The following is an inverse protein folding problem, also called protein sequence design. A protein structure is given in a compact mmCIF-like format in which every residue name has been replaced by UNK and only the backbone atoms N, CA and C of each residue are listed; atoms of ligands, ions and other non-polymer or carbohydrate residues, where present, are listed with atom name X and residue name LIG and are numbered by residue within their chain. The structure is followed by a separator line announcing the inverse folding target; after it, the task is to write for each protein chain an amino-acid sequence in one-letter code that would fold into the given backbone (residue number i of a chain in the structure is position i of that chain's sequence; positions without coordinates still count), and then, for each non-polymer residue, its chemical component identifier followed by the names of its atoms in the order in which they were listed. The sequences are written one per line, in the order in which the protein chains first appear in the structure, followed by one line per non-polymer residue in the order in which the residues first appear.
data_IF_098589499840
#
_entry.id   IF_098589499840
#
_cell.length_a   1.000
_cell.length_b   1.000
_cell.length_c   1.000
_cell.angle_alpha   90.00
_cell.angle_beta   90.00
_cell.angle_gamma   90.00
#
_symmetry.space_group_name_H-M   'P 1'
#
loop_
_entity.id
_entity.type
_entity.pdbx_description
1 polymer ?
#
# COMPACT_ATOMS: atom_id res chain seq x y z
N UNK A 1 -3.94 12.22 9.48
CA UNK A 1 -4.27 11.40 8.32
C UNK A 1 -3.92 11.89 6.87
N UNK A 2 -4.30 13.68 6.37
CA UNK A 2 -3.80 13.64 5.36
C UNK A 2 -2.28 13.57 4.72
N UNK A 3 -1.52 13.47 5.55
CA UNK A 3 -0.53 13.43 5.48
C UNK A 3 0.02 11.63 5.23
N UNK A 4 -0.79 10.62 5.59
CA UNK A 4 -1.00 9.37 5.26
C UNK A 4 -1.32 8.75 3.68
N UNK A 5 -2.49 9.84 3.47
CA UNK A 5 -2.91 9.44 2.20
C UNK A 5 -1.93 10.17 1.23
N UNK A 6 -1.23 11.19 1.49
CA UNK A 6 -0.47 11.70 0.80
C UNK A 6 1.46 11.20 0.49
N UNK A 7 1.64 10.08 1.35
CA UNK A 7 2.60 9.48 1.93
C UNK A 7 3.69 10.28 2.24
N UNK A 8 3.40 11.69 2.89
CA UNK A 8 4.36 12.87 3.20
C UNK A 8 4.88 12.84 4.57
N UNK A 9 5.80 12.96 5.21
CA UNK A 9 6.54 12.55 6.42
C UNK A 9 5.99 13.69 7.26
N UNK A 10 5.55 13.43 8.87
CA UNK A 10 4.55 14.66 9.26
C UNK A 10 5.42 14.43 10.70
N UNK A 11 5.54 16.44 11.10
CA UNK A 11 6.69 16.74 12.58
C UNK A 11 5.30 15.56 13.97
N UNK A 12 4.57 15.01 14.02
CA UNK A 12 3.62 14.39 14.37
C UNK A 12 4.43 13.20 14.77
N UNK A 13 5.38 12.70 14.12
CA UNK A 13 6.27 11.53 14.00
C UNK A 13 7.42 11.83 15.05
N UNK A 14 7.87 12.75 15.44
CA UNK A 14 9.21 13.02 16.12
C UNK A 14 8.46 12.92 17.80
N UNK A 15 9.80 12.67 18.32
CA UNK A 15 9.61 11.74 19.58
C UNK A 15 8.91 12.83 20.49
N UNK A 16 9.26 13.95 20.70
CA UNK A 16 8.85 15.13 21.43
C UNK A 16 7.27 15.25 21.22
N UNK A 17 6.42 15.11 19.87
CA UNK A 17 5.07 15.11 19.58
C UNK A 17 4.43 13.90 20.49
N UNK A 18 5.29 12.69 20.25
CA UNK A 18 4.97 11.43 20.75
C UNK A 18 4.81 11.16 22.44
N UNK A 19 5.74 11.68 22.84
CA UNK A 19 6.22 11.66 24.20
C UNK A 19 5.77 13.25 25.01
N UNK A 20 5.62 14.16 24.60
CA UNK A 20 5.40 15.03 25.92
C UNK A 20 4.47 15.52 25.84
N UNK A 21 3.11 15.33 25.59
CA UNK A 21 1.82 15.45 26.04
C UNK A 21 1.39 14.54 26.79
N UNK A 22 2.43 13.41 26.98
CA UNK A 22 1.42 12.20 27.70
C UNK A 22 2.69 12.24 28.66
N UNK A 23 3.41 13.10 29.81
CA UNK A 23 4.45 13.40 30.55
C UNK A 23 2.97 13.29 31.85
N UNK A 24 2.32 13.56 31.44
CA UNK A 24 0.94 14.21 32.74
C UNK A 24 0.02 12.73 32.47
N UNK A 25 -0.37 12.53 31.75
CA UNK A 25 -1.42 11.00 31.85
C UNK A 25 -0.93 10.10 30.63
N UNK A 26 -1.04 8.61 31.21
CA UNK A 26 -0.86 7.85 30.06
C UNK A 26 -1.31 7.72 29.01
N UNK A 27 -1.11 7.49 27.83
CA UNK A 27 -1.41 7.03 26.45
C UNK A 27 -2.87 6.13 26.57
N UNK A 28 -3.83 6.46 26.06
CA UNK A 28 -4.68 5.47 25.67
C UNK A 28 -4.48 4.74 24.42
N UNK A 29 -4.94 3.39 24.66
CA UNK A 29 -5.09 2.70 23.47
C UNK A 29 -5.10 3.65 21.97
N UNK A 30 -5.83 4.97 21.57
CA UNK A 30 -6.11 5.16 20.53
C UNK A 30 -5.18 6.03 20.14
N UNK A 31 -4.50 6.66 20.74
CA UNK A 31 -3.47 7.24 21.69
C UNK A 31 -2.01 6.49 20.75
N UNK A 32 -2.07 5.64 21.45
CA UNK A 32 -0.97 4.65 20.90
C UNK A 32 -0.96 3.65 19.34
N UNK A 33 -2.11 3.97 18.84
CA UNK A 33 -2.46 3.42 17.79
C UNK A 33 -2.37 4.71 16.86
N UNK A 34 -2.42 6.30 17.22
CA UNK A 34 -2.18 7.14 16.37
C UNK A 34 -0.53 7.77 16.01
N UNK A 35 -0.34 7.46 17.24
CA UNK A 35 1.61 7.47 17.22
C UNK A 35 2.31 6.62 15.62
N UNK A 36 1.93 5.02 15.94
CA UNK A 36 2.02 3.96 14.69
C UNK A 36 1.75 4.75 13.53
N UNK A 37 0.22 5.19 13.34
CA UNK A 37 -0.08 5.88 12.52
C UNK A 37 0.89 7.03 11.61
N UNK A 38 1.17 7.94 12.72
CA UNK A 38 1.99 9.07 12.51
C UNK A 38 3.71 8.63 11.78
N UNK A 39 3.89 7.44 11.91
CA UNK A 39 5.45 7.16 11.25
C UNK A 39 5.29 5.89 10.04
N UNK A 40 4.00 5.82 9.29
CA UNK A 40 3.89 5.45 8.22
C UNK A 40 3.84 6.37 6.84
N UNK A 41 3.48 7.48 6.91
CA UNK A 41 3.82 8.24 5.82
C UNK A 41 5.06 8.57 5.54
N UNK A 42 6.13 8.25 6.56
CA UNK A 42 7.36 8.35 6.50
C UNK A 42 8.05 6.86 5.71
N UNK A 43 7.36 6.06 5.99
CA UNK A 43 8.15 4.58 5.61
C UNK A 43 7.18 4.60 4.23
N UNK A 44 5.89 5.16 4.06
CA UNK A 44 5.55 4.98 2.48
C UNK A 44 6.12 5.95 1.44
N UNK A 45 6.58 6.72 1.73
CA UNK A 45 7.63 8.41 0.89
C UNK A 45 9.06 7.35 1.01
N UNK A 46 9.28 7.14 1.77
CA UNK A 46 10.64 6.04 1.45
C UNK A 46 10.27 5.15 0.57
N UNK A 47 9.28 4.00 0.32
CA UNK A 47 9.30 3.00 -0.15
C UNK A 47 8.95 3.59 -1.57
N UNK A 48 8.22 4.80 -1.87
CA UNK A 48 8.19 5.09 -3.33
C UNK A 48 9.27 5.43 -3.67
N UNK A 49 10.05 6.24 -3.06
CA UNK A 49 10.91 6.14 -3.82
C UNK A 49 12.76 5.34 -4.12
N UNK A 50 12.70 3.73 -2.77
CA UNK A 50 13.62 2.88 -3.33
C UNK A 50 12.72 1.77 -4.32
N UNK A 51 11.06 1.93 -4.95
CA UNK A 51 10.44 1.28 -5.51
C UNK A 51 10.41 1.83 -7.19
N UNK A 52 11.29 3.34 -7.01
CA UNK A 52 11.23 4.44 -8.48
C UNK A 52 12.37 3.84 -9.01
N UNK A 53 13.83 3.82 -8.00
CA UNK A 53 14.73 3.00 -8.66
C UNK A 53 15.21 1.69 -9.78
N UNK A 54 16.01 1.93 -10.46
CA UNK A 54 16.37 0.32 -11.12
C UNK A 54 16.48 -0.27 -10.45
N UNK A 55 16.63 -1.44 -11.00
CA UNK A 55 16.55 -3.10 -10.28
C UNK A 55 18.02 -3.22 -9.98
N UNK A 56 18.70 -2.83 -9.09
CA UNK A 56 20.38 -3.02 -8.49
C UNK A 56 20.24 -3.60 -7.56
N UNK A 57 21.62 -4.60 -7.29
CA UNK A 57 22.29 -5.00 -5.68
C UNK A 57 21.83 -3.43 -4.34
N UNK A 58 21.93 -2.61 -4.82
CA UNK A 58 21.84 -1.46 -3.90
C UNK A 58 20.26 -1.13 -3.69
N UNK A 59 19.41 -0.65 -4.77
CA UNK A 59 18.27 -1.47 -4.26
C UNK A 59 17.27 -2.31 -3.98
N UNK A 60 18.06 -3.42 -3.82
CA UNK A 60 17.49 -4.46 -3.08
C UNK A 60 18.10 -4.25 -1.75
N UNK A 61 19.57 -3.76 -0.96
CA UNK A 61 19.75 -3.41 0.25
C UNK A 61 18.47 -2.85 0.75
N UNK A 62 18.34 -1.75 0.24
CA UNK A 62 17.57 -0.45 0.58
C UNK A 62 15.98 -1.50 0.81
N UNK A 63 15.35 -1.48 0.21
CA UNK A 63 13.90 -2.77 -0.19
C UNK A 63 14.12 -3.59 1.32
N UNK A 64 15.28 -4.36 1.18
CA UNK A 64 15.42 -5.38 2.61
C UNK A 64 15.52 -4.46 3.85
N UNK A 65 16.17 -3.45 3.92
CA UNK A 65 16.38 -2.70 5.37
C UNK A 65 14.85 -1.70 5.56
N UNK A 66 14.69 -1.36 4.70
CA UNK A 66 13.10 -0.90 4.43
C UNK A 66 11.87 -1.50 4.84
N UNK A 67 11.72 -2.84 4.40
CA UNK A 67 11.17 -3.68 4.53
C UNK A 67 11.00 -4.21 6.20
N UNK A 68 12.09 -4.54 6.77
CA UNK A 68 12.44 -4.76 8.11
C UNK A 68 11.74 -3.86 9.40
N UNK A 69 12.10 -2.79 8.94
CA UNK A 69 11.17 -1.58 9.07
C UNK A 69 10.06 -1.50 9.17
N UNK A 70 9.40 -1.84 8.01
CA UNK A 70 7.86 -1.94 7.96
C UNK A 70 7.37 -3.04 8.68
N UNK A 71 8.15 -4.19 9.20
CA UNK A 71 7.53 -5.24 9.81
C UNK A 71 7.64 -5.25 11.11
N UNK A 72 8.61 -4.40 11.44
CA UNK A 72 8.35 -3.85 12.98
C UNK A 72 7.06 -3.16 13.13
N UNK A 73 6.89 -2.27 12.73
CA UNK A 73 5.35 -1.16 12.33
C UNK A 73 4.30 -2.79 12.35
N UNK A 74 4.40 -3.08 11.40
CA UNK A 74 3.11 -4.05 11.37
C UNK A 74 3.31 -4.68 12.93
N UNK A 75 4.42 -5.44 12.92
CA UNK A 75 4.36 -6.44 14.89
C UNK A 75 3.81 -5.13 15.46
N UNK A 76 3.93 -3.75 15.43
CA UNK A 76 3.67 -3.39 16.35
C UNK A 76 1.69 -3.09 16.43
N UNK A 77 1.49 -2.56 14.99
CA UNK A 77 0.21 -2.32 15.00
C UNK A 77 -0.81 -3.70 15.52
N UNK A 78 -0.18 -4.74 15.14
CA UNK A 78 -0.69 -6.59 15.50
C UNK A 78 -0.91 -6.27 16.95
N UNK A 79 0.75 -5.69 17.68
CA UNK A 79 0.63 -6.00 19.14
C UNK A 79 -0.53 -5.14 20.03
N UNK A 80 -0.66 -3.75 19.19
CA UNK A 80 -1.94 -3.00 19.74
C UNK A 80 -3.20 -3.25 19.70
N UNK A 81 -3.78 -3.65 18.35
CA UNK A 81 -4.88 -5.03 17.97
C UNK A 81 -5.18 -5.82 19.20
N UNK A 82 -4.07 -6.80 19.77
CA UNK A 82 -4.40 -7.91 20.91
C UNK A 82 -4.39 -7.38 21.89
N UNK A 83 -3.42 -5.83 22.42
CA UNK A 83 -3.99 -5.42 23.56
C UNK A 83 -5.37 -4.73 23.35
N UNK A 84 -6.04 -4.41 22.55
CA UNK A 84 -7.53 -3.69 22.69
C UNK A 84 -8.11 -4.91 23.22
N UNK A 85 -7.90 -6.49 22.53
CA UNK A 85 -8.96 -7.13 22.90
C UNK A 85 -9.30 -7.55 24.52
N UNK A 86 -7.77 -7.20 24.85
CA UNK A 86 -7.76 -7.54 26.57
C UNK A 86 -8.41 -6.42 27.29
N UNK A 87 -9.30 -7.14 28.11
CA UNK A 87 -9.95 -6.30 29.37
C UNK A 87 -9.34 -5.87 30.24
N UNK A 88 -9.01 -4.73 30.92
CA UNK A 88 -7.56 -4.39 31.49
C UNK A 88 -8.40 -4.45 33.44
N UNK A 89 -9.67 -4.87 33.80
CA UNK A 89 -10.23 -5.35 34.62
C UNK A 89 -10.23 -6.82 34.82
N UNK A 90 -9.97 -7.77 34.00
CA UNK A 90 -10.62 -8.78 34.26
C UNK A 90 -9.39 -10.03 33.03
N UNK A 91 -8.85 -9.10 32.29
CA UNK A 91 -7.71 -9.78 31.64
C UNK A 91 -8.29 -10.98 30.64
N UNK A 92 -9.64 -11.17 30.63
CA UNK A 92 -10.31 -11.78 29.81
C UNK A 92 -10.16 -10.46 28.65
N UNK A 93 -9.75 -11.72 27.35
CA UNK A 93 -9.77 -11.87 25.89
C UNK A 93 -11.18 -11.53 25.64
N UNK A 94 -11.96 -10.47 25.27
CA UNK A 94 -13.10 -10.45 24.35
C UNK A 94 -13.27 -9.67 23.24
N UNK A 95 -14.42 -9.84 22.22
CA UNK A 95 -14.60 -9.73 21.08
C UNK A 95 -14.61 -8.34 20.96
N UNK A 96 -13.44 -7.54 19.98
CA UNK A 96 -14.05 -6.22 19.40
C UNK A 96 -15.30 -5.96 18.87
N UNK A 97 -15.54 -6.74 18.12
CA UNK A 97 -16.84 -6.65 16.82
C UNK A 97 -17.73 -8.08 16.73
N UNK A 98 -18.99 -8.18 16.35
CA UNK A 98 -19.33 -9.94 15.64
C UNK A 98 -20.20 -9.54 14.74
N UNK A 99 -20.41 -10.86 13.84
CA UNK A 99 -21.19 -10.59 12.73
C UNK A 99 -22.86 -10.14 13.26
N UNK A 100 -23.47 -8.98 12.91
CA UNK A 100 -24.58 -8.86 13.37
C UNK A 100 -25.65 -10.12 12.47
N UNK A 101 -26.74 -10.50 13.31
CA UNK A 101 -27.70 -11.55 12.59
C UNK A 101 -29.03 -11.03 12.60
N UNK A 102 -28.80 -9.54 12.47
CA UNK A 102 -30.18 -8.87 11.99
C UNK A 102 -30.28 -8.70 10.40
N UNK A 103 -31.57 -9.46 10.09
CA UNK A 103 -31.62 -9.88 8.86
C UNK A 103 -32.09 -8.28 8.29
N UNK A 104 -31.44 -8.24 7.06
CA UNK A 104 -31.67 -6.68 6.08
C UNK A 104 -32.86 -6.69 5.69
N UNK A 105 -33.26 -5.75 6.70
CA UNK A 105 -34.79 -5.55 6.15
C UNK A 105 -35.34 -4.46 5.95
N UNK A 106 -34.06 -3.67 5.02
CA UNK A 106 -34.07 -2.71 3.83
C UNK A 106 -34.00 -2.89 2.32
N UNK A 107 -34.68 -2.93 1.42
CA UNK A 107 -35.04 -2.57 0.12
C UNK A 107 -33.71 -1.80 -0.24
N UNK A 108 -32.81 -1.18 0.18
CA UNK A 108 -31.60 -0.11 0.31
C UNK A 108 -30.69 -1.15 -1.05
N UNK A 109 -29.91 -0.22 -2.09
CA UNK A 109 -29.37 -0.52 -2.68
C UNK A 109 -27.56 -0.58 -2.30
N UNK A 110 -27.59 0.16 -0.92
CA UNK A 110 -26.51 0.37 -0.63
C UNK A 110 -26.18 -0.52 0.49
N UNK A 111 -26.85 -1.67 0.86
CA UNK A 111 -26.62 -2.27 2.55
C UNK A 111 -25.30 -3.81 1.99
N UNK A 112 -24.57 -3.11 2.67
CA UNK A 112 -23.02 -4.27 2.69
C UNK A 112 -23.06 -5.06 3.27
N UNK A 113 -22.45 -6.55 2.54
CA UNK A 113 -23.42 -7.77 3.49
C UNK A 113 -22.68 -7.84 4.50
N UNK A 114 -23.10 -8.92 5.23
CA UNK A 114 -22.39 -9.15 6.78
C UNK A 114 -22.01 -8.07 7.59
N UNK A 115 -23.40 -7.06 8.26
CA UNK A 115 -22.70 -6.05 8.94
C UNK A 115 -22.35 -6.58 10.17
N UNK A 116 -20.99 -5.76 10.24
CA UNK A 116 -20.39 -5.94 11.78
C UNK A 116 -21.05 -5.05 12.82
N UNK A 117 -21.05 -5.49 13.92
CA UNK A 117 -21.12 -5.06 15.01
C UNK A 117 -20.46 -5.11 16.10
N UNK A 118 -20.14 -4.18 16.68
CA UNK A 118 -18.69 -3.14 17.28
C UNK A 118 -19.21 -3.50 18.94
N UNK A 119 -18.32 -3.46 19.88
CA UNK A 119 -18.43 -3.33 21.43
C UNK A 119 -18.92 -1.83 22.23
N UNK A 120 -18.99 -0.74 21.00
CA UNK A 120 -18.99 0.74 21.24
C UNK A 120 -18.29 1.66 19.88
N UNK A 121 -18.94 3.00 19.83
CA UNK A 121 -18.50 3.43 18.57
C UNK A 121 -17.05 4.19 18.12
N UNK A 122 -16.70 4.01 19.90
CA UNK A 122 -14.81 4.12 19.98
C UNK A 122 -14.04 3.59 19.21
N UNK A 123 -14.10 1.90 19.57
CA UNK A 123 -13.76 1.10 19.05
C UNK A 123 -13.74 0.99 17.98
N UNK A 124 -15.32 0.95 17.08
CA UNK A 124 -15.42 0.74 15.66
C UNK A 124 -14.64 1.87 14.87
N UNK A 125 -14.47 3.11 15.25
CA UNK A 125 -13.66 3.98 15.14
C UNK A 125 -12.16 3.85 15.11
N UNK A 126 -11.81 3.16 15.81
CA UNK A 126 -10.29 2.79 15.94
C UNK A 126 -10.02 2.02 15.25
N UNK A 127 -11.06 0.62 15.18
CA UNK A 127 -10.75 -0.11 13.66
C UNK A 127 -10.51 0.24 12.79
N UNK A 128 -11.52 1.17 12.10
CA UNK A 128 -11.69 1.93 11.34
C UNK A 128 -10.08 2.35 10.44
N UNK A 129 -9.75 2.80 11.61
CA UNK A 129 -8.66 3.82 11.44
C UNK A 129 -7.28 2.62 11.47
N UNK A 130 -7.39 1.67 12.13
CA UNK A 130 -6.50 0.65 11.70
C UNK A 130 -6.50 0.14 10.66
N UNK A 131 -7.84 -0.71 10.15
CA UNK A 131 -8.05 -1.35 9.16
C UNK A 131 -7.43 -0.61 7.95
N UNK A 132 -7.84 0.84 7.66
CA UNK A 132 -7.37 2.25 6.64
C UNK A 132 -6.07 2.00 6.91
N UNK A 133 -5.52 1.97 7.86
CA UNK A 133 -3.92 1.62 7.78
C UNK A 133 -3.20 0.54 6.81
N UNK A 134 -3.90 -0.69 7.50
CA UNK A 134 -3.64 -1.85 6.32
C UNK A 134 -3.81 -1.70 4.85
N UNK A 135 -4.79 -1.20 5.09
CA UNK A 135 -5.15 -0.96 3.31
C UNK A 135 -4.65 -0.65 2.08
N UNK A 136 -3.47 0.46 3.28
CA UNK A 136 -2.20 1.42 2.77
C UNK A 136 -1.25 0.65 2.73
N UNK A 137 -0.85 0.04 4.09
CA UNK A 137 0.69 -0.85 4.31
C UNK A 137 0.64 -1.90 3.52
N UNK A 138 -0.38 -2.48 3.54
CA UNK A 138 0.08 -4.21 3.50
C UNK A 138 0.16 -3.96 1.63
N UNK A 139 -0.52 -3.23 0.52
CA UNK A 139 0.30 -3.46 -0.86
C UNK A 139 1.51 -2.63 -0.73
N UNK A 140 1.99 -2.06 0.16
CA UNK A 140 3.66 -1.26 0.11
C UNK A 140 4.57 -2.47 0.57
N UNK A 141 4.28 -2.95 1.49
CA UNK A 141 4.89 -4.31 2.06
C UNK A 141 4.70 -5.58 1.09
N UNK A 142 3.74 -5.91 0.58
CA UNK A 142 4.02 -6.56 -0.63
C UNK A 142 4.94 -6.09 -1.48
N UNK A 143 5.29 -4.60 -2.49
CA UNK A 143 5.48 -4.15 -3.22
C UNK A 143 7.38 -4.46 -2.71
N UNK A 144 7.88 -4.08 -1.50
CA UNK A 144 8.46 -4.14 -1.08
C UNK A 144 9.40 -5.67 -0.97
N UNK A 145 8.29 -6.64 -0.66
CA UNK A 145 8.95 -7.68 -0.57
C UNK A 145 9.19 -8.15 -2.09
N UNK A 146 8.69 -8.31 -3.15
CA UNK A 146 9.14 -8.53 -4.51
C UNK A 146 10.34 -7.69 -4.62
N UNK A 147 10.65 -6.11 -4.48
CA UNK A 147 11.90 -5.71 -4.56
C UNK A 147 12.78 -6.34 -3.95
N UNK A 148 12.75 -6.97 -2.71
CA UNK A 148 13.80 -6.78 -2.13
C UNK A 148 14.65 -8.68 -1.75
N UNK A 149 13.37 -9.12 -2.35
CA UNK A 149 13.81 -11.03 -2.57
C UNK A 149 13.63 -11.78 -4.09
N UNK A 150 12.46 -11.18 -4.62
CA UNK A 150 12.19 -11.92 -6.06
C UNK A 150 13.09 -10.92 -7.22
N UNK A 151 12.73 -9.43 -7.42
CA UNK A 151 13.21 -8.37 -8.47
C UNK A 151 14.42 -8.98 -8.86
N UNK A 152 15.04 -9.66 -10.55
CA UNK A 152 16.38 -9.54 -10.73
C UNK A 152 17.14 -8.98 -10.81
N UNK A 153 18.09 -8.79 -10.37
CA UNK A 153 19.40 -7.87 -10.56
C UNK A 153 19.86 -7.42 -11.50
N UNK A 154 19.72 -5.96 -12.35
CA UNK A 154 20.59 -5.64 -13.40
C UNK A 154 22.08 -5.60 -12.88
N UNK A 155 22.73 -6.19 -13.89
CA UNK A 155 24.13 -6.17 -13.26
C UNK A 155 24.45 -5.58 -14.90
N UNK A 156 25.19 -4.27 -14.52
CA UNK A 156 25.33 -3.20 -15.49
C UNK A 156 26.99 -3.55 -15.53
N UNK A 157 27.35 -3.60 -16.17
CA UNK A 157 28.91 -3.56 -17.04
C UNK A 157 29.20 -2.23 -17.39
N UNK A 158 29.69 -1.87 -16.36
CA UNK A 158 31.14 -0.78 -16.15
C UNK A 158 32.11 -1.17 -16.98
N UNK A 159 32.24 -1.86 -18.33
CA UNK A 159 33.36 -2.35 -19.14
C UNK A 159 33.52 -0.79 -20.02
N UNK A 160 33.04 0.81 -19.26
CA UNK A 160 34.24 1.65 -20.60
C UNK A 160 35.38 1.70 -19.80
N UNK A 161 36.57 1.07 -21.11
CA UNK A 161 37.59 0.81 -21.04
C UNK A 161 38.00 1.86 -21.91
N UNK A 162 37.49 3.07 -22.29
CA UNK A 162 38.36 4.24 -22.95
C UNK A 162 39.59 4.48 -22.59
N UNK A 163 40.68 3.71 -22.67
CA UNK A 163 42.16 4.37 -22.70
C UNK A 163 42.46 4.42 -23.66
N UNK A 164 43.22 5.93 -24.02
CA UNK A 164 44.69 5.81 -24.66
C UNK A 164 44.27 5.98 -26.62
N UNK A 165 44.20 6.46 -27.27
CA UNK A 165 45.69 7.12 -27.64
C UNK A 165 45.82 8.33 -28.33
N UNK A 166 46.20 9.12 -27.72
CA UNK A 166 46.85 10.29 -28.46
C UNK A 166 47.37 10.09 -30.58
N UNK A 167 46.88 10.39 -30.94
CA UNK A 167 47.84 10.52 -32.43
C UNK A 167 47.19 11.63 -33.59
N UNK A 168 47.93 12.84 -33.36
CA UNK A 168 47.67 13.80 -34.50
C UNK A 168 48.38 13.08 -35.89
N UNK A 169 47.96 13.40 -36.87
CA UNK A 169 48.60 13.17 -38.37
C UNK A 169 48.31 14.18 -39.41
N UNK A 170 49.31 15.04 -39.45
CA UNK A 170 49.17 15.65 -40.76
C UNK A 170 49.82 14.77 -41.98
N UNK A 171 48.87 14.89 -42.99
CA UNK A 171 49.32 15.34 -44.37
C UNK A 171 50.92 14.53 -45.01
N UNK A 172 50.58 13.34 -46.04
CA UNK A 172 51.84 13.58 -47.29
C UNK A 172 52.30 12.47 -47.84
N UNK A 173 52.27 12.05 -48.74
CA UNK A 173 52.34 12.12 -50.17
C UNK A 173 53.49 10.52 -50.26
N UNK A 174 53.47 9.59 -50.98
CA UNK A 174 53.70 8.89 -52.41
C UNK A 174 54.86 8.18 -52.56
N UNK A 175 54.57 7.13 -52.91
CA UNK A 175 55.98 6.35 -53.78
C UNK A 175 55.67 4.38 -53.86
N UNK A 176 54.97 4.08 -55.27
CA UNK A 176 55.43 2.53 -55.94
C UNK A 176 54.89 1.41 -55.95
N UNK A 177 54.49 0.32 -56.07
CA UNK A 177 53.82 -0.97 -56.19
C UNK A 177 55.35 -1.80 -56.40
N UNK A 178 55.17 -3.24 -55.41
CA UNK A 178 55.26 -4.74 -55.48
C UNK A 178 54.85 -5.72 -54.85
N UNK A 179 54.53 -6.58 -55.50
CA UNK A 179 54.00 -7.75 -55.10
C UNK A 179 54.71 -9.23 -54.38
N UNK A 180 54.26 -10.09 -53.79
CA UNK A 180 53.32 -10.97 -53.77
C UNK A 180 53.16 -11.92 -52.32
N UNK A 181 52.99 -12.72 -53.04
CA UNK A 181 52.41 -13.54 -51.96
C UNK A 181 51.71 -14.16 -51.16
N UNK A 182 50.94 -15.04 -50.98
CA UNK A 182 49.85 -15.25 -49.75
C UNK A 182 50.34 -16.40 -48.03
N UNK A 183 49.79 -16.11 -47.56
CA UNK A 183 49.30 -17.71 -46.96
C UNK A 183 47.71 -17.16 -46.53
N UNK A 184 47.38 -18.57 -46.24
CA UNK A 184 45.83 -18.16 -45.52
C UNK A 184 45.85 -18.45 -43.89
N UNK A 185 44.83 -17.50 -43.74
CA UNK A 185 44.53 -17.92 -41.69
C UNK A 185 43.44 -17.71 -41.40
N UNK A 186 43.40 -18.99 -41.02
CA UNK A 186 42.03 -19.50 -40.37
C UNK A 186 41.54 -18.80 -38.84
N UNK A 187 40.35 -18.06 -39.67
CA UNK A 187 40.22 -17.38 -38.06
C UNK A 187 39.45 -18.33 -37.44
N UNK A 188 39.30 -18.94 -36.74
CA UNK A 188 38.61 -19.84 -35.77
C UNK A 188 38.09 -18.38 -34.81
N UNK A 189 36.59 -18.25 -34.74
CA UNK A 189 35.66 -17.33 -33.87
C UNK A 189 35.55 -18.73 -32.67
N UNK A 190 36.72 -18.12 -31.96
CA UNK A 190 36.36 -18.37 -30.22
C UNK A 190 35.07 -17.80 -30.15
N UNK A 191 33.74 -18.63 -29.62
CA UNK A 191 32.72 -18.30 -29.27
C UNK A 191 33.16 -18.17 -27.63
N UNK A 192 33.34 -16.95 -27.10
CA UNK A 192 33.45 -17.01 -25.62
C UNK A 192 32.15 -16.52 -25.62
N UNK A 193 31.72 -17.82 -25.25
CA UNK A 193 30.78 -18.35 -23.88
C UNK A 193 30.78 -16.94 -22.89
N UNK A 194 30.85 -16.11 -23.10
CA UNK A 194 30.74 -15.01 -21.65
C UNK A 194 29.64 -15.51 -20.99
N UNK A 195 30.14 -16.39 -19.88
CA UNK A 195 29.56 -16.73 -18.55
C UNK A 195 29.05 -15.20 -17.66
N UNK A 196 27.27 -15.98 -18.32
CA UNK A 196 26.58 -15.02 -17.19
C UNK A 196 27.30 -15.05 -15.89
N UNK A 197 27.78 -14.07 -15.40
CA UNK A 197 27.61 -14.17 -13.82
C UNK A 197 26.42 -14.41 -13.27
N UNK A 198 26.26 -15.58 -12.64
CA UNK A 198 25.03 -15.88 -12.09
C UNK A 198 24.68 -14.88 -11.17
N UNK A 199 23.17 -14.45 -10.76
CA UNK A 199 23.24 -13.47 -9.91
C UNK A 199 23.71 -13.38 -8.95
N UNK A 200 24.96 -13.14 -8.22
CA UNK A 200 25.25 -12.83 -6.69
C UNK A 200 23.94 -13.41 -5.83
N UNK A 201 23.49 -14.53 -5.45
CA UNK A 201 22.66 -14.43 -4.53
C UNK A 201 23.30 -14.13 -3.29
N UNK A 202 22.94 -12.61 -2.68
CA UNK A 202 23.29 -12.28 -1.37
C UNK A 202 22.62 -13.09 -0.32
N UNK A 203 22.79 -13.87 0.65
CA UNK A 203 22.03 -14.23 1.43
C UNK A 203 21.13 -13.88 2.40
N UNK A 204 19.93 -13.92 1.57
CA UNK A 204 18.52 -13.16 2.18
C UNK A 204 18.65 -13.61 3.89
N UNK A 205 18.40 -12.04 4.37
CA UNK A 205 17.95 -12.27 6.01
C UNK A 205 17.21 -13.28 6.53
N UNK A 206 17.16 -13.56 7.02
CA UNK A 206 16.54 -14.88 7.66
C UNK A 206 15.22 -14.45 8.17
N UNK A 207 14.85 -13.28 8.55
CA UNK A 207 13.31 -13.07 8.85
C UNK A 207 12.41 -12.92 7.88
N UNK A 208 13.84 -13.12 6.27
CA UNK A 208 12.54 -12.63 4.87
C UNK A 208 12.81 -13.65 4.47
N UNK A 209 13.20 -15.39 5.36
CA UNK A 209 13.29 -16.53 4.70
C UNK A 209 12.09 -16.76 5.20
N UNK A 210 11.58 -16.42 6.52
CA UNK A 210 10.28 -17.37 6.56
C UNK A 210 9.08 -16.48 6.36
N UNK A 211 9.04 -15.02 6.11
CA UNK A 211 8.06 -14.54 5.82
C UNK A 211 7.10 -15.38 5.15
N UNK A 212 5.68 -15.27 5.21
CA UNK A 212 4.49 -15.69 4.17
C UNK A 212 4.28 -14.49 3.50
N UNK A 213 4.40 -14.16 2.13
CA UNK A 213 4.23 -12.76 1.42
C UNK A 213 2.48 -12.82 1.57
N UNK A 214 1.73 -14.01 1.66
CA UNK A 214 0.55 -14.32 1.18
C UNK A 214 -0.65 -13.43 2.16
N UNK A 215 -0.12 -13.03 3.23
CA UNK A 215 -0.39 -12.00 4.46
C UNK A 215 -1.10 -10.75 3.82
N UNK A 216 0.29 -10.41 3.24
CA UNK A 216 -0.54 -9.15 2.44
C UNK A 216 -0.61 -9.30 0.95
N UNK A 217 -1.17 -10.17 0.57
CA UNK A 217 -1.81 -10.40 -0.57
C UNK A 217 -3.44 -9.27 -0.97
N UNK A 218 -3.72 -9.11 -1.93
CA UNK A 218 -4.63 -8.26 -2.65
C UNK A 218 -6.01 -9.05 -1.41
N UNK A 219 -6.32 -10.02 -1.56
CA UNK A 219 -7.66 -10.63 -1.04
C UNK A 219 -7.48 -9.86 0.48
N UNK A 220 -6.66 -10.17 1.14
CA UNK A 220 -6.44 -9.32 2.56
C UNK A 220 -6.76 -8.20 2.73
N UNK A 221 -6.14 -7.41 1.25
CA UNK A 221 -6.52 -5.87 1.61
C UNK A 221 -7.90 -5.51 1.28
N UNK A 222 -8.83 -6.43 0.39
CA UNK A 222 -10.06 -6.28 0.12
C UNK A 222 -10.86 -6.78 1.34
N UNK A 223 -10.20 -7.22 2.03
CA UNK A 223 -10.88 -7.82 3.14
C UNK A 223 -10.89 -6.59 4.62
N UNK A 224 -9.80 -6.48 4.69
CA UNK A 224 -9.90 -5.10 5.84
C UNK A 224 -10.40 -3.83 4.94
N UNK A 225 -10.66 -3.46 3.69
CA UNK A 225 -11.24 -2.42 3.13
C UNK A 225 -13.01 -2.57 3.34
N UNK A 226 -13.54 -3.62 2.96
CA UNK A 226 -14.74 -4.35 3.47
C UNK A 226 -14.89 -3.83 5.33
N UNK A 227 -13.90 -4.74 5.98
CA UNK A 227 -14.13 -4.29 7.30
C UNK A 227 -14.47 -2.92 7.78
N UNK A 228 -13.51 -1.70 7.43
CA UNK A 228 -13.65 -0.39 7.15
C UNK A 228 -14.74 -0.07 6.57
N UNK A 229 -15.07 -0.59 5.85
CA UNK A 229 -16.87 0.08 5.43
C UNK A 229 -17.82 -0.03 6.20
N UNK A 230 -17.73 -2.00 6.78
CA UNK A 230 -18.75 -1.80 7.90
C UNK A 230 -18.89 -1.18 9.04
N UNK A 231 -17.11 -0.62 9.58
CA UNK A 231 -17.14 -0.35 10.54
C UNK A 231 -17.65 1.50 10.91
N UNK A 232 -17.54 2.50 9.39
CA UNK A 232 -17.90 3.47 9.22
C UNK A 232 -19.23 3.37 8.83
N UNK A 233 -20.28 2.15 8.64
CA UNK A 233 -22.01 2.24 8.66
C UNK A 233 -22.18 1.94 10.12
N UNK A 234 -21.26 1.45 11.09
CA UNK A 234 -21.76 1.24 12.26
C UNK A 234 -21.22 2.63 12.85
N UNK A 235 -20.56 3.14 13.32
CA UNK A 235 -20.23 4.70 13.08
C UNK A 235 -21.12 5.64 13.07
N UNK A 236 -21.58 5.58 11.77
CA UNK A 236 -22.58 6.54 11.36
C UNK A 236 -23.89 6.08 12.27
N UNK A 237 -24.48 5.06 12.01
CA UNK A 237 -25.68 4.74 12.27
C UNK A 237 -25.99 5.20 14.15
N UNK A 238 -24.86 5.32 14.64
CA UNK A 238 -24.48 5.60 16.28
C UNK A 238 -24.90 7.00 16.23
N UNK A 239 -26.36 6.93 17.39
CA UNK A 239 -26.98 8.22 17.55
C UNK A 239 -25.92 9.72 18.23
N UNK A 240 -25.00 8.64 19.09
CA UNK A 240 -24.49 9.70 19.67
C UNK A 240 -23.08 11.06 19.24
N UNK A 241 -23.48 11.94 19.04
CA UNK A 241 -22.57 12.87 18.42
C UNK A 241 -20.84 12.58 18.59
N UNK A 242 -20.26 11.90 19.70
CA UNK A 242 -18.90 12.49 19.96
C UNK A 242 -18.27 11.60 18.60
N UNK A 243 -18.75 10.47 17.83
CA UNK A 243 -17.93 9.56 17.33
C UNK A 243 -18.43 9.59 15.78
N UNK A 244 -19.58 10.07 15.59
CA UNK A 244 -20.04 10.33 14.36
C UNK A 244 -19.67 11.72 13.28
N UNK A 245 -18.06 12.10 13.89
CA UNK A 245 -18.09 13.36 13.86
C UNK A 245 -17.63 13.24 12.13
N UNK A 246 -18.00 14.43 10.75
CA UNK A 246 -17.65 13.54 9.19
C UNK A 246 -16.66 13.88 8.93
N UNK A 247 -15.35 14.70 9.65
CA UNK A 247 -14.18 15.25 9.38
C UNK A 247 -13.26 13.44 9.82
N UNK A 248 -13.67 12.72 10.69
CA UNK A 248 -13.06 11.45 11.34
C UNK A 248 -12.89 10.41 10.32
N UNK A 249 -14.94 10.22 10.01
CA UNK A 249 -14.72 8.83 8.64
C UNK A 249 -14.15 9.53 7.47
N UNK A 250 -14.52 10.46 7.21
CA UNK A 250 -14.03 11.17 5.76
C UNK A 250 -12.72 10.73 5.20
N UNK A 251 -11.93 10.13 5.39
CA UNK A 251 -10.74 9.67 5.14
C UNK A 251 -10.86 8.21 5.34
N UNK A 252 -11.12 7.81 6.25
CA UNK A 252 -10.99 5.95 5.68
C UNK A 252 -12.17 5.39 4.83
N UNK A 253 -13.22 6.62 4.32
CA UNK A 253 -13.63 6.54 3.40
C UNK A 253 -13.33 6.83 2.25
N UNK A 254 -12.31 7.90 2.20
CA UNK A 254 -11.14 8.05 1.04
C UNK A 254 -10.83 7.23 0.51
N UNK A 255 -9.91 6.58 1.43
CA UNK A 255 -9.26 5.89 1.19
C UNK A 255 -9.80 4.34 0.17
N UNK A 256 -10.85 3.79 0.99
CA UNK A 256 -11.21 2.71 0.61
C UNK A 256 -12.41 3.13 -0.98
N UNK A 257 -12.76 4.01 -0.76
CA UNK A 257 -13.43 4.21 -2.69
C UNK A 257 -12.38 4.54 -3.61
N UNK A 258 -11.00 4.83 -2.88
CA UNK A 258 -9.58 4.88 -4.07
C UNK A 258 -9.48 3.34 -4.41
N UNK A 259 -9.07 2.40 -3.36
CA UNK A 259 -8.77 1.32 -3.20
C UNK A 259 -9.86 0.54 -4.24
N UNK A 260 -11.32 0.69 -3.89
CA UNK A 260 -12.45 -0.15 -4.94
C UNK A 260 -12.42 0.65 -6.27
N UNK A 261 -11.68 2.08 -6.58
CA UNK A 261 -11.97 2.72 -7.69
C UNK A 261 -10.36 2.16 -8.32
N UNK A 262 -9.24 1.96 -8.24
CA UNK A 262 -8.38 1.21 -8.50
C UNK A 262 -8.91 -0.57 -8.76
N UNK A 263 -9.64 -1.23 -7.83
CA UNK A 263 -9.75 -2.87 -8.48
C UNK A 263 -11.01 -2.60 -9.59
N UNK A 264 -11.81 -1.68 -9.47
CA UNK A 264 -12.87 -1.03 -10.60
C UNK A 264 -12.54 -0.90 -12.45
N UNK A 265 -11.52 -0.01 -11.92
CA UNK A 265 -10.93 0.49 -13.30
C UNK A 265 -10.18 -0.30 -13.82
N UNK A 266 -9.57 -1.38 -13.24
CA UNK A 266 -8.57 -2.53 -14.04
C UNK A 266 -9.76 -2.66 -15.52
N UNK A 267 -10.66 -2.59 -15.64
CA UNK A 267 -11.72 -2.98 -17.10
C UNK A 267 -11.34 -1.65 -18.18
N UNK A 268 -11.34 -0.62 -17.74
CA UNK A 268 -11.22 0.67 -18.98
C UNK A 268 -10.58 1.76 -18.88
N UNK A 269 -9.09 1.32 -19.49
CA UNK A 269 -8.53 2.18 -19.27
C UNK A 269 -7.20 1.43 -20.07
N UNK A 270 -6.94 2.48 -21.26
CA UNK A 270 -5.40 2.39 -21.79
C UNK A 270 -4.44 3.33 -21.28
N UNK A 271 -3.83 2.12 -19.44
CA UNK A 271 -2.56 2.85 -19.17
C UNK A 271 -1.65 2.06 -19.66
N UNK A 272 -0.32 2.20 -20.08
CA UNK A 272 0.80 1.43 -19.64
C UNK A 272 1.18 1.35 -18.15
N UNK A 273 0.57 0.22 -17.92
CA UNK A 273 0.94 -0.23 -16.13
C UNK A 273 1.98 -1.53 -16.84
N UNK A 274 2.35 -1.77 -16.52
CA UNK A 274 3.90 -2.90 -16.24
C UNK A 274 2.69 -3.56 -15.01
N UNK A 275 1.50 -4.64 -15.42
CA UNK A 275 1.01 -5.63 -14.80
C UNK A 275 1.62 -6.52 -14.80
N UNK A 276 2.03 -7.49 -13.42
CA UNK A 276 2.13 -8.79 -13.78
C UNK A 276 0.61 -9.77 -12.94
N UNK A 277 0.25 -10.24 -14.80
CA UNK A 277 -0.96 -10.91 -14.53
C UNK A 277 -0.56 -11.97 -14.30
N UNK A 278 -1.27 -12.64 -13.20
CA UNK A 278 -1.50 -14.23 -12.73
C UNK A 278 -2.07 -15.19 -13.45
N UNK A 279 -2.03 -15.64 -15.07
CA UNK A 279 -2.47 -16.47 -15.90
C UNK A 279 -2.01 -17.94 -15.49
N UNK A 280 -2.47 -18.64 -14.77
CA UNK A 280 -2.44 -19.99 -14.49
C UNK A 280 -2.09 -20.93 -15.97
N UNK A 281 -0.62 -20.76 -16.58
CA UNK A 281 -0.05 -21.48 -17.27
C UNK A 281 0.96 -21.90 -17.03
N UNK A 282 2.18 -22.65 -17.21
CA UNK A 282 3.62 -22.47 -16.96
C UNK A 282 4.43 -22.10 -18.76
N UNK A 283 4.48 -20.73 -18.63
CA UNK A 283 5.16 -20.30 -19.78
C UNK A 283 5.52 -18.66 -19.30
N UNK A 284 7.22 -18.52 -19.18
CA UNK A 284 6.90 -16.53 -18.70
C UNK A 284 7.41 -16.02 -20.07
N UNK A 285 6.25 -16.00 -20.56
CA UNK A 285 6.76 -15.03 -22.18
C UNK A 285 5.95 -13.41 -21.81
N UNK A 286 6.02 -12.44 -21.91
CA UNK A 286 6.15 -11.32 -22.37
C UNK A 286 5.11 -11.04 -23.69
N UNK A 287 4.07 -11.24 -23.54
CA UNK A 287 2.88 -10.96 -24.75
C UNK A 287 2.11 -9.78 -24.64
N UNK A 288 2.24 -9.33 -25.45
CA UNK A 288 0.99 -7.67 -25.77
C UNK A 288 -0.63 -8.92 -26.10
N UNK A 289 -1.26 -9.29 -25.35
CA UNK A 289 -2.26 -9.97 -25.53
C UNK A 289 -3.81 -8.98 -25.94
N UNK A 290 -4.01 -9.15 -27.12
CA UNK A 290 -5.33 -8.09 -27.81
C UNK A 290 -6.17 -9.70 -27.41
N UNK A 291 -6.87 -9.78 -26.63
CA UNK A 291 -8.19 -10.60 -26.10
C UNK A 291 -9.32 -9.84 -26.60
N UNK A 292 -9.92 -10.09 -27.41
CA UNK A 292 -11.64 -9.71 -27.93
C UNK A 292 -12.24 -10.44 -27.03
N UNK A 293 -12.49 -9.71 -25.86
CA UNK A 293 -14.14 -10.56 -25.02
C UNK A 293 -14.98 -10.48 -25.14
N UNK A 294 -16.17 -11.34 -25.48
CA UNK A 294 -17.61 -11.26 -25.79
C UNK A 294 -18.24 -9.90 -25.16
N UNK A 295 -19.26 -9.41 -25.68
CA UNK A 295 -20.22 -8.08 -24.87
C UNK A 295 -20.91 -8.69 -23.86
N UNK A 296 -20.30 -9.13 -22.51
CA UNK A 296 -20.85 -8.76 -21.47
C UNK A 296 -21.63 -7.51 -21.01
N UNK A 297 -22.84 -7.31 -20.71
CA UNK A 297 -23.09 -6.09 -19.33
C UNK A 297 -21.94 -5.29 -19.22
N UNK A 298 -21.73 -3.80 -19.64
CA UNK A 298 -21.00 -2.49 -19.32
C UNK A 298 -20.20 -3.77 -17.89
N UNK A 299 -19.12 -3.70 -17.71
CA UNK A 299 -18.73 -4.69 -17.10
C UNK A 299 -18.70 -4.07 -15.16
N UNK A 300 -19.13 -4.69 -13.92
CA UNK A 300 -19.40 -4.43 -12.79
C UNK A 300 -18.02 -4.99 -12.46
N UNK A 301 -16.90 -4.59 -12.45
CA UNK A 301 -15.27 -4.75 -11.97
C UNK A 301 -15.63 -5.35 -10.71
N UNK A 302 -14.42 -6.01 -10.00
CA UNK A 302 -14.54 -6.92 -8.65
C UNK A 302 -14.62 -5.82 -7.42
N UNK A 303 -14.51 -4.88 -7.52
CA UNK A 303 -15.19 -3.43 -6.41
C UNK A 303 -16.27 -2.64 -7.11
N UNK A 304 -16.97 -2.47 -7.90
CA UNK A 304 -18.16 -2.23 -8.35
C UNK A 304 -18.96 -1.71 -7.25
N UNK A 305 -19.56 -2.81 -6.56
CA UNK A 305 -20.98 -2.85 -5.46
C UNK A 305 -20.45 -1.80 -4.48
N UNK A 306 -18.65 -1.93 -3.98
CA UNK A 306 -18.42 -1.58 -2.77
C UNK A 306 -18.08 0.44 -3.04
N UNK A 307 -17.70 0.49 -4.58
CA UNK A 307 -17.12 1.99 -4.55
C UNK A 307 -19.18 2.41 -4.98
N UNK A 308 -20.20 2.23 -5.42
CA UNK A 308 -22.05 2.29 -5.31
C UNK A 308 -21.94 2.65 -4.01
N UNK A 309 -21.55 2.00 -2.73
CA UNK A 309 -21.47 1.64 -1.46
C UNK A 309 -21.03 3.21 -1.01
N UNK A 310 -19.32 3.47 -1.73
CA UNK A 310 -19.01 4.55 -0.94
C UNK A 310 -19.39 5.66 -1.64
N UNK A 311 -20.08 5.62 -2.62
CA UNK A 311 -20.97 7.14 -2.82
C UNK A 311 -22.13 7.40 -2.42
N UNK A 312 -22.86 6.30 -1.97
CA UNK A 312 -24.48 6.28 -1.02
C UNK A 312 -23.73 6.70 0.57
N UNK A 313 -22.71 6.64 0.85
CA UNK A 313 -22.54 6.50 1.94
C UNK A 313 -21.81 7.65 2.42
N UNK A 314 -21.15 8.32 1.51
CA UNK A 314 -20.90 10.05 0.98
C UNK A 314 -21.76 11.30 1.46
N UNK A 315 -23.07 10.85 0.50
CA UNK A 315 -24.21 11.39 0.41
C UNK A 315 -24.74 11.33 1.77
N UNK A 316 -25.03 10.03 2.68
CA UNK A 316 -25.13 10.06 4.18
C UNK A 316 -24.37 10.91 5.22
N UNK A 317 -23.09 10.66 4.92
CA UNK A 317 -22.21 11.46 5.67
C UNK A 317 -22.17 12.89 5.37
N UNK A 318 -22.76 13.44 4.34
CA UNK A 318 -22.72 15.01 4.26
C UNK A 318 -24.15 15.65 4.66
N UNK A 319 -25.44 14.56 4.37
CA UNK A 319 -26.53 14.90 5.37
C UNK A 319 -26.30 15.13 6.74
N UNK A 320 -25.47 14.15 7.25
CA UNK A 320 -25.43 14.09 8.61
C UNK A 320 -24.66 15.30 9.38
N UNK A 321 -23.43 15.55 8.20
CA UNK A 321 -22.86 17.11 8.73
C UNK A 321 -23.95 18.36 8.36
N UNK A 322 -25.02 18.33 7.74
CA UNK A 322 -26.15 19.40 7.99
C UNK A 322 -26.65 19.85 8.94
N UNK A 323 -27.06 18.28 9.91
CA UNK A 323 -27.94 18.01 10.63
C UNK A 323 -27.24 18.42 12.05
N UNK A 324 -26.03 18.22 11.86
CA UNK A 324 -24.73 18.68 13.11
C UNK A 324 -24.84 19.96 13.05
N UNK A 325 -24.60 20.68 11.96
CA UNK A 325 -24.68 22.05 11.98
C UNK A 325 -25.56 22.96 12.14
N UNK A 326 -27.03 22.47 11.77
CA UNK A 326 -28.27 22.57 12.36
C UNK A 326 -28.35 22.60 13.52
N UNK A 327 -28.21 21.17 14.15
CA UNK A 327 -27.98 21.45 15.27
C UNK A 327 -27.32 22.41 15.92
N UNK A 328 -26.27 22.66 16.38
CA UNK A 328 -25.30 23.97 16.83
C UNK A 328 -25.68 25.34 16.68
N UNK A 329 -25.94 25.62 14.94
CA UNK A 329 -27.24 26.88 14.87
C UNK A 329 -28.29 26.44 15.48
N UNK A 330 -29.16 26.19 15.68
CA UNK A 330 -30.47 26.24 16.57
C UNK A 330 -30.18 26.27 17.99
N UNK A 331 -28.74 25.89 18.77
CA UNK A 331 -28.80 26.34 20.44
C UNK A 331 -28.33 27.60 20.52
N UNK A 332 -29.12 28.10 21.70
CA UNK A 332 -28.17 29.50 22.35
C UNK A 332 -26.88 29.06 22.35
N UNK A 333 -25.60 30.17 22.51
CA UNK A 333 -24.58 29.93 23.15
C UNK A 333 -24.66 29.86 24.68
N UNK A 334 -25.94 30.28 25.16
CA UNK A 334 -25.64 30.49 26.64
C UNK A 334 -26.09 28.80 27.13
N UNK A 335 -26.51 27.79 26.25
CA UNK A 335 -27.05 26.69 26.66
C UNK A 335 -25.54 25.56 26.60
N UNK A 336 -25.17 25.97 25.51
CA UNK A 336 -23.61 25.16 25.16
C UNK A 336 -22.95 25.63 26.08
N UNK A 337 -22.45 26.50 26.79
CA UNK A 337 -21.60 26.69 28.08
C UNK A 337 -22.35 26.03 28.94
N UNK A 338 -23.17 25.34 29.38
CA UNK A 338 -23.69 24.85 30.77
C UNK A 338 -23.47 23.16 30.97
N UNK A 339 -22.29 23.17 29.49
CA UNK A 339 -22.13 21.49 29.66
C UNK A 339 -20.27 21.30 29.62
#
# INVERSE_FOLDING_TARGET
MTALVNRTPTFLAEPQWLSTPFEAHPKSAVDQLFDSLALLPSLLARADRVLAQEHTITRRLMAQDLLNNCLDLEVELGRWYTTLQVSPASGISQPLFWLSNQPSTAPHPYHLPNPLTFRDAHTALALSYYWTALVLFYPTIWRLYFAAVIDPVTAYDHSTTTNTANASTATTTTGYPSPPTHPHHHHHHHHHQQNLLEPTDLPLPTRLQTLDPMRYSLPRVRDAAADVCRALEFVLADPSPSCAQPDLLWHALFVVGRFFGELGGVGVGVGVGVGVGFGGHMNAGFGLEVGMGAVGMPGVGDGGVELVWCEGFRERLVARGREMREGVVARRWVDLASF
#
